data_IF_154563576187
#
_entry.id   IF_154563576187
#
_cell.length_a   1.000
_cell.length_b   1.000
_cell.length_c   1.000
_cell.angle_alpha   90.00
_cell.angle_beta   90.00
_cell.angle_gamma   90.00
#
_symmetry.space_group_name_H-M   'P 1'
#
loop_
_entity.id
_entity.type
_entity.pdbx_description
1 polymer ?
#
# COMPACT_ATOMS: atom_id res chain seq x y z
N UNK A 1 -22.40 -1.08 2.61
CA UNK A 1 -21.48 -0.42 1.94
C UNK A 1 -21.00 0.84 1.40
N UNK A 2 -21.93 0.56 0.11
CA UNK A 2 -21.27 1.89 -0.63
C UNK A 2 -22.09 3.07 -0.53
N UNK A 3 -22.80 3.50 0.57
CA UNK A 3 -23.66 4.74 1.47
C UNK A 3 -22.43 5.12 2.23
N UNK A 4 -21.70 4.52 2.64
CA UNK A 4 -20.55 4.27 3.79
C UNK A 4 -19.43 5.34 2.96
N UNK A 5 -18.95 4.92 1.68
CA UNK A 5 -17.79 4.84 1.14
C UNK A 5 -18.13 6.36 0.27
N UNK A 6 -18.86 6.14 -0.61
CA UNK A 6 -19.32 6.79 -1.76
C UNK A 6 -20.68 7.94 -1.15
N UNK A 7 -20.79 7.62 -0.45
CA UNK A 7 -21.86 9.01 0.27
C UNK A 7 -23.27 8.55 -0.05
N UNK A 8 -23.96 7.93 -1.37
CA UNK A 8 -25.22 6.91 -1.74
C UNK A 8 -24.93 6.03 -2.19
N UNK A 9 -26.03 4.91 -2.05
CA UNK A 9 -25.62 3.89 -2.40
C UNK A 9 -26.35 3.69 -3.73
N UNK A 10 -26.79 4.88 -4.52
CA UNK A 10 -27.12 5.28 -6.04
C UNK A 10 -25.31 4.88 -6.89
N UNK A 11 -24.61 5.27 -5.78
CA UNK A 11 -23.18 5.08 -7.07
C UNK A 11 -22.76 4.23 -7.59
N UNK A 12 -23.50 2.40 -7.37
CA UNK A 12 -23.44 0.97 -7.64
C UNK A 12 -23.74 1.58 -9.14
N UNK A 13 -24.16 2.44 -9.30
CA UNK A 13 -25.52 2.31 -10.82
C UNK A 13 -24.39 2.88 -11.88
N UNK A 14 -23.43 3.75 -11.32
CA UNK A 14 -22.48 4.54 -12.27
C UNK A 14 -20.72 3.62 -12.19
N UNK A 15 -21.06 2.93 -10.88
CA UNK A 15 -19.51 2.31 -10.74
C UNK A 15 -18.70 1.85 -11.41
N UNK A 16 -19.73 1.05 -12.64
CA UNK A 16 -18.90 -0.09 -13.55
C UNK A 16 -18.44 0.83 -14.71
N UNK A 17 -19.50 1.96 -15.04
CA UNK A 17 -19.00 2.66 -16.13
C UNK A 17 -17.77 2.99 -15.82
N UNK A 18 -18.05 3.93 -14.96
CA UNK A 18 -16.40 4.67 -14.02
C UNK A 18 -15.66 4.13 -14.11
N UNK A 19 -15.13 2.83 -13.54
CA UNK A 19 -14.23 1.81 -13.70
C UNK A 19 -13.83 1.48 -14.84
N UNK A 20 -14.60 1.60 -15.74
CA UNK A 20 -14.32 1.13 -17.89
C UNK A 20 -13.99 2.22 -18.24
N UNK A 21 -13.76 3.61 -17.86
CA UNK A 21 -13.02 5.02 -18.50
C UNK A 21 -11.51 4.87 -17.82
N UNK A 22 -11.20 4.28 -16.98
CA UNK A 22 -9.71 4.04 -16.43
C UNK A 22 -8.95 3.48 -17.38
N UNK A 23 -7.35 4.37 -17.45
CA UNK A 23 -6.58 4.30 -18.63
C UNK A 23 -5.78 3.75 -17.96
N UNK A 24 -4.75 3.00 -18.57
CA UNK A 24 -3.24 2.89 -17.99
C UNK A 24 -2.14 4.05 -17.93
N UNK A 25 -2.33 5.07 -18.75
CA UNK A 25 -1.83 6.20 -18.22
C UNK A 25 -2.05 6.44 -16.87
N UNK A 26 -3.63 6.65 -16.51
CA UNK A 26 -4.06 6.89 -15.14
C UNK A 26 -3.43 6.12 -14.18
N UNK A 27 -3.79 4.66 -14.43
CA UNK A 27 -2.73 3.44 -13.32
C UNK A 27 -1.53 4.11 -12.97
N UNK A 28 -0.87 4.58 -14.32
CA UNK A 28 0.75 4.73 -13.99
C UNK A 28 0.74 5.76 -12.81
N UNK A 29 0.18 7.07 -13.42
CA UNK A 29 0.28 8.51 -12.65
C UNK A 29 -0.29 8.10 -11.20
N UNK A 30 -1.38 7.34 -10.92
CA UNK A 30 -1.88 6.98 -9.49
C UNK A 30 -0.50 6.42 -8.54
N UNK A 31 -0.20 5.55 -9.56
CA UNK A 31 1.18 4.91 -8.68
C UNK A 31 2.15 5.65 -8.56
N UNK A 32 2.89 6.20 -9.11
CA UNK A 32 3.77 7.17 -9.16
C UNK A 32 3.75 8.23 -7.88
N UNK A 33 2.43 8.55 -8.23
CA UNK A 33 1.78 9.31 -6.54
C UNK A 33 2.05 9.73 -5.30
N UNK A 34 1.16 7.97 -4.85
CA UNK A 34 1.06 7.29 -4.18
C UNK A 34 1.87 6.25 -3.10
N UNK A 35 2.41 5.32 -4.29
CA UNK A 35 3.44 4.49 -3.75
C UNK A 35 4.86 4.83 -3.73
N UNK A 36 4.48 6.15 -2.82
CA UNK A 36 5.89 6.74 -1.94
C UNK A 36 7.04 6.27 -0.38
N UNK A 37 8.03 5.96 -0.17
CA UNK A 37 8.32 5.54 1.33
C UNK A 37 7.57 6.44 2.22
N UNK A 38 7.24 7.56 2.00
CA UNK A 38 6.46 8.74 3.25
C UNK A 38 4.99 7.67 3.57
N UNK A 39 4.52 6.84 2.33
CA UNK A 39 2.93 6.68 2.57
C UNK A 39 2.91 5.02 2.97
N UNK A 40 4.17 5.00 3.04
CA UNK A 40 4.47 2.50 3.31
C UNK A 40 4.36 2.42 4.57
N UNK A 41 3.39 1.82 5.18
CA UNK A 41 3.46 1.22 6.71
C UNK A 41 3.78 -0.27 6.29
N UNK A 42 4.33 -0.65 6.76
CA UNK A 42 5.21 -2.26 7.17
C UNK A 42 4.92 -2.99 8.16
N UNK A 43 4.35 -3.85 7.96
CA UNK A 43 4.24 -5.03 9.44
C UNK A 43 4.69 -6.52 8.71
N UNK A 44 5.48 -7.17 9.58
CA UNK A 44 6.02 -8.46 9.37
C UNK A 44 5.54 -9.02 10.72
N UNK A 45 4.74 -10.50 10.30
CA UNK A 45 4.48 -11.44 11.40
C UNK A 45 5.54 -12.57 11.00
N UNK A 46 6.45 -12.43 12.20
CA UNK A 46 7.36 -13.41 12.34
C UNK A 46 6.82 -14.20 14.01
N UNK A 47 7.53 -15.86 13.39
CA UNK A 47 7.63 -16.59 14.64
C UNK A 47 7.92 -15.89 16.07
N UNK A 48 7.71 -16.30 17.18
CA UNK A 48 8.28 -16.54 18.19
C UNK A 48 9.79 -17.12 18.34
N UNK A 49 10.68 -16.61 18.13
CA UNK A 49 12.28 -17.50 18.41
C UNK A 49 12.41 -17.39 19.97
N UNK A 50 12.60 -18.79 20.63
CA UNK A 50 13.01 -19.16 21.76
C UNK A 50 14.84 -18.63 21.66
N UNK A 51 15.12 -17.22 21.73
CA UNK A 51 16.02 -16.35 22.34
C UNK A 51 17.46 -16.95 21.14
N UNK A 52 17.07 -15.41 20.72
CA UNK A 52 19.24 -15.50 20.51
C UNK A 52 18.77 -13.65 19.89
N UNK A 53 19.84 -13.20 21.24
CA UNK A 53 19.98 -11.79 21.49
C UNK A 53 20.18 -10.55 20.39
N UNK A 54 19.62 -9.51 21.09
CA UNK A 54 19.69 -8.13 19.98
C UNK A 54 21.05 -7.91 20.44
N UNK A 55 22.24 -8.46 19.34
CA UNK A 55 23.54 -8.06 19.39
C UNK A 55 24.29 -7.76 18.09
N UNK A 56 23.13 -7.64 16.69
CA UNK A 56 23.81 -7.74 15.15
C UNK A 56 23.41 -6.35 14.63
N UNK A 57 23.20 -5.29 15.27
CA UNK A 57 23.26 -3.94 14.77
C UNK A 57 24.11 -3.00 15.16
N UNK A 58 25.01 -3.49 15.26
CA UNK A 58 25.95 -2.88 15.56
C UNK A 58 27.16 -3.25 14.55
N UNK A 59 27.98 -2.15 12.98
CA UNK A 59 28.85 -2.27 12.34
C UNK A 59 28.32 -3.51 11.46
N UNK A 60 28.65 -2.68 10.19
CA UNK A 60 29.13 -2.87 8.76
C UNK A 60 28.86 -2.04 7.54
N UNK A 61 28.54 -0.69 8.06
CA UNK A 61 28.45 0.29 6.17
C UNK A 61 30.09 -1.13 5.38
N UNK A 62 29.73 -1.22 4.37
CA UNK A 62 31.03 -1.44 3.37
C UNK A 62 30.42 -1.36 2.05
N UNK A 63 30.33 -0.43 0.90
CA UNK A 63 30.24 -0.36 -0.33
C UNK A 63 32.42 -0.70 -0.27
N UNK A 64 32.40 -0.93 -1.59
CA UNK A 64 31.76 -0.39 -3.53
C UNK A 64 30.70 -2.08 -3.29
#
# INVERSE_FOLDING_TARGET
>A
LYQAVAGDWRYILTSRDNVGKVTAADVRRVAAQYFTRSNRTVAVLVKKSLGKSVTAMSGSEVQP
#
